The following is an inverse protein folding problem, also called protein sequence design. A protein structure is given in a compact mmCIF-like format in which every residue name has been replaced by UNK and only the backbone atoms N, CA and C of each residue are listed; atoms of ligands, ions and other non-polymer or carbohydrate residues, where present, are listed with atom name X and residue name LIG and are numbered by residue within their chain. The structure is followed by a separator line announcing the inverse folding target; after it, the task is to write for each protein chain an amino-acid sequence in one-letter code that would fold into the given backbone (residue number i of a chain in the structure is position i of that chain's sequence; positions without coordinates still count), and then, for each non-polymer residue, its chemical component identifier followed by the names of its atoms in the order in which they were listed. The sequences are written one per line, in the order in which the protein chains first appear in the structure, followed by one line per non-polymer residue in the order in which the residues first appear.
data_IF_776856666628
#
_entry.id   IF_776856666628
#
_cell.length_a   1.000
_cell.length_b   1.000
_cell.length_c   1.000
_cell.angle_alpha   90.00
_cell.angle_beta   90.00
_cell.angle_gamma   90.00
#
_symmetry.space_group_name_H-M   'P 1'
#
loop_
_entity.id
_entity.type
_entity.pdbx_description
1 polymer ?
#
# COMPACT_ATOMS: atom_id res chain seq x y z
N UNK A 1 -1.86 3.46 24.24
CA UNK A 1 -1.21 3.23 22.95
C UNK A 1 -2.01 3.84 22.19
N UNK A 2 -1.82 4.96 21.45
CA UNK A 2 -2.61 5.70 20.65
C UNK A 2 -2.85 5.03 19.40
N UNK A 3 -3.62 4.35 19.18
CA UNK A 3 -4.59 4.34 17.93
C UNK A 3 -5.03 5.37 17.12
N UNK A 4 -4.39 6.17 16.30
CA UNK A 4 -4.49 7.02 15.43
C UNK A 4 -4.96 6.77 14.18
N UNK A 5 -5.86 6.02 14.38
CA UNK A 5 -6.64 5.42 12.83
C UNK A 5 -7.55 6.75 12.62
N UNK A 6 -6.10 7.74 12.21
CA UNK A 6 -7.06 8.82 11.61
C UNK A 6 -8.18 8.42 10.10
N UNK A 7 -9.20 8.52 10.29
CA UNK A 7 -10.21 7.90 9.55
C UNK A 7 -10.44 5.91 9.05
N UNK A 8 -10.09 5.35 10.38
CA UNK A 8 -9.65 3.91 10.03
C UNK A 8 -8.72 3.36 8.96
N UNK A 9 -8.22 4.28 8.39
CA UNK A 9 -6.91 3.81 7.38
C UNK A 9 -6.00 3.09 8.55
N UNK A 10 -5.17 1.94 8.04
CA UNK A 10 -4.21 0.58 8.57
C UNK A 10 -2.64 1.86 7.88
N UNK A 11 -2.65 2.97 8.28
CA UNK A 11 -1.14 3.30 7.75
C UNK A 11 -0.02 2.37 7.57
N UNK A 12 0.02 2.09 9.29
CA UNK A 12 1.43 0.87 9.32
C UNK A 12 1.24 0.10 8.57
N UNK A 13 0.03 -0.75 8.67
CA UNK A 13 0.08 -2.18 8.04
C UNK A 13 0.36 -2.14 6.31
N UNK A 14 0.24 -1.18 5.73
CA UNK A 14 -0.12 -0.78 4.18
C UNK A 14 1.11 -0.64 4.50
N UNK A 15 2.28 0.51 4.92
CA UNK A 15 3.81 0.10 4.58
C UNK A 15 4.82 -0.50 4.80
N UNK A 16 4.28 -1.05 6.09
CA UNK A 16 5.16 -2.45 6.33
C UNK A 16 4.48 -3.66 5.19
N UNK A 17 3.41 -3.80 4.56
CA UNK A 17 3.14 -4.77 3.69
C UNK A 17 4.15 -4.53 1.92
N UNK A 18 4.09 -3.10 2.16
CA UNK A 18 4.45 -2.67 0.84
C UNK A 18 6.33 -2.26 0.75
N UNK A 19 6.86 -1.80 2.06
CA UNK A 19 8.24 -1.79 2.33
C UNK A 19 9.02 -3.50 2.39
N UNK A 20 7.94 -4.47 2.91
CA UNK A 20 7.98 -6.10 2.59
C UNK A 20 8.62 -6.21 1.17
N UNK A 21 7.22 -6.02 0.45
CA UNK A 21 7.34 -6.24 -1.09
C UNK A 21 8.74 -5.56 -2.00
N UNK A 22 8.91 -4.77 -1.28
CA UNK A 22 10.19 -3.27 -1.96
C UNK A 22 11.50 -4.66 -1.68
N UNK A 23 11.56 -4.59 -0.42
CA UNK A 23 12.65 -5.11 0.34
C UNK A 23 12.83 -6.78 0.10
N UNK A 24 11.99 -7.82 -0.12
CA UNK A 24 11.91 -8.92 -0.52
C UNK A 24 12.03 -9.33 -2.07
N UNK A 25 11.99 -8.08 -2.63
CA UNK A 25 12.30 -8.16 -4.19
C UNK A 25 11.05 -8.96 -5.16
N UNK A 26 9.88 -8.85 -4.11
CA UNK A 26 8.65 -9.17 -4.60
C UNK A 26 7.66 -8.35 -5.52
N UNK A 27 8.17 -7.51 -5.40
CA UNK A 27 7.38 -6.29 -6.28
C UNK A 27 6.76 -6.48 -7.73
N UNK A 28 5.64 -7.08 -8.36
CA UNK A 28 5.27 -6.99 -9.35
C UNK A 28 5.79 -5.98 -10.34
N UNK A 29 6.53 -6.02 -11.35
CA UNK A 29 7.51 -5.10 -12.39
C UNK A 29 7.06 -4.39 -13.45
N UNK A 30 6.25 -5.73 -14.08
CA UNK A 30 6.05 -5.40 -15.96
C UNK A 30 5.19 -6.91 -15.88
N UNK A 31 3.99 -6.84 -17.00
CA UNK A 31 3.15 -8.11 -17.60
C UNK A 31 4.12 -9.27 -18.40
N UNK A 32 5.20 -8.32 -18.68
CA UNK A 32 6.08 -9.35 -20.12
C UNK A 32 7.28 -9.96 -19.11
N UNK A 33 7.16 -9.58 -17.63
CA UNK A 33 7.81 -10.25 -16.60
C UNK A 33 7.43 -12.09 -16.36
N UNK A 34 8.12 -12.82 -16.36
CA UNK A 34 7.82 -14.31 -16.35
C UNK A 34 6.89 -14.94 -15.18
N UNK A 35 7.34 -14.15 -14.16
CA UNK A 35 7.09 -14.14 -12.76
C UNK A 35 6.16 -13.14 -12.30
N UNK A 36 5.33 -12.27 -13.22
CA UNK A 36 4.37 -11.18 -13.13
C UNK A 36 3.24 -12.07 -12.22
N UNK A 37 2.47 -12.74 -12.84
CA UNK A 37 1.23 -13.41 -12.65
C UNK A 37 1.14 -13.91 -11.14
N UNK A 38 2.42 -14.92 -10.59
CA UNK A 38 3.10 -15.02 -9.61
C UNK A 38 2.97 -14.06 -8.04
N UNK A 39 3.84 -13.17 -8.90
CA UNK A 39 4.06 -11.90 -7.82
C UNK A 39 3.00 -10.82 -7.64
N UNK A 40 2.00 -10.78 -8.72
CA UNK A 40 0.94 -10.05 -8.52
C UNK A 40 -0.11 -10.56 -7.67
N UNK A 41 -0.61 -11.87 -7.77
CA UNK A 41 -1.31 -12.94 -6.88
C UNK A 41 -1.02 -12.88 -5.71
N UNK A 42 0.47 -12.75 -5.09
CA UNK A 42 0.88 -12.70 -3.65
C UNK A 42 0.92 -11.23 -3.14
N UNK A 43 1.51 -10.04 -3.94
CA UNK A 43 1.11 -8.88 -3.39
C UNK A 43 -0.70 -8.57 -3.15
N UNK A 44 -1.51 -8.85 -3.63
CA UNK A 44 -2.76 -8.70 -3.70
C UNK A 44 -3.37 -9.50 -2.67
N UNK A 45 -3.16 -10.56 -2.79
CA UNK A 45 -3.33 -11.46 -1.82
C UNK A 45 -2.80 -11.19 0.13
N UNK A 46 -1.57 -10.74 -0.04
CA UNK A 46 -1.06 -10.44 1.17
C UNK A 46 -1.13 -9.34 1.87
N UNK A 47 -1.73 -8.07 0.34
CA UNK A 47 -2.36 -6.64 0.97
C UNK A 47 -3.69 -6.89 1.72
N UNK A 48 -4.77 -7.97 1.07
CA UNK A 48 -5.87 -7.81 1.70
C UNK A 48 -6.11 -9.00 2.90
N UNK A 49 -4.96 -9.68 2.97
CA UNK A 49 -4.46 -10.32 4.13
C UNK A 49 -3.92 -9.66 5.75
N UNK A 50 -3.25 -8.70 5.01
CA UNK A 50 -2.41 -8.19 6.20
C UNK A 50 -3.29 -6.77 6.43
N UNK A 51 -3.88 -5.72 6.07
CA UNK A 51 -4.76 -4.73 5.71
C UNK A 51 -6.32 -5.12 5.26
N UNK A 52 -7.07 -5.14 6.51
CA UNK A 52 -8.34 -5.02 5.57
C UNK A 52 -9.05 -3.82 4.77
N UNK A 53 -9.77 -4.54 4.12
CA UNK A 53 -9.95 -3.62 2.47
C UNK A 53 -10.83 -1.92 3.02
N UNK A 54 -11.62 -1.98 3.87
CA UNK A 54 -11.97 -1.14 4.28
C UNK A 54 -10.81 0.28 4.98
N UNK A 55 -9.98 -0.34 5.38
CA UNK A 55 -8.43 0.21 5.69
C UNK A 55 -7.31 0.88 5.18
N UNK A 56 -7.67 0.11 3.72
CA UNK A 56 -6.26 0.08 2.47
C UNK A 56 -6.40 1.60 2.37
N UNK A 57 -5.36 1.88 1.18
CA UNK A 57 -4.78 3.15 0.63
C UNK A 57 -5.58 3.55 0.15
N UNK A 58 -6.84 2.66 -0.74
CA UNK A 58 -7.64 3.56 -1.61
C UNK A 58 -8.60 4.71 -0.72
N UNK A 59 -8.71 4.53 0.84
CA UNK A 59 -9.85 5.35 1.29
C UNK A 59 -9.09 6.70 1.73
N UNK A 60 -7.37 7.09 1.18
CA UNK A 60 -7.24 8.02 2.20
C UNK A 60 -7.27 9.27 1.34
N UNK A 61 -8.35 10.02 1.71
CA UNK A 61 -8.80 11.10 1.35
C UNK A 61 -7.79 12.55 1.27
N UNK A 62 -6.23 12.07 1.28
CA UNK A 62 -5.40 13.83 1.05
C UNK A 62 -5.37 14.44 2.62
N UNK A 63 -6.42 14.20 3.67
CA UNK A 63 -5.87 15.10 4.42
C UNK A 63 -4.92 15.90 5.29
N UNK A 64 -4.02 15.07 5.13
CA UNK A 64 -2.81 15.86 5.84
C UNK A 64 -2.58 15.36 7.26
N UNK A 65 -3.61 15.42 8.35
CA UNK A 65 -3.69 15.07 9.73
C UNK A 65 -2.49 13.68 10.08
N UNK A 66 -2.06 12.99 9.15
CA UNK A 66 -1.10 11.85 9.41
C UNK A 66 0.29 12.76 10.07
N UNK A 67 0.36 13.73 9.19
CA UNK A 67 1.92 13.75 8.53
C UNK A 67 2.31 14.02 10.33
N UNK A 68 2.06 14.97 10.78
CA UNK A 68 2.92 15.27 11.97
C UNK A 68 3.07 14.13 12.97
N UNK A 69 2.84 13.42 12.87
CA UNK A 69 2.75 11.93 13.81
C UNK A 69 3.91 11.03 13.34
N UNK A 70 4.38 11.24 11.74
CA UNK A 70 5.52 10.60 11.18
C UNK A 70 6.71 11.37 11.58
N UNK A 71 7.56 10.84 12.26
CA UNK A 71 8.69 11.30 12.47
C UNK A 71 9.84 12.03 11.57
N UNK A 72 10.07 11.21 10.25
CA UNK A 72 10.54 10.99 8.87
C UNK A 72 10.03 12.42 7.79
N UNK A 73 9.25 13.37 8.15
CA UNK A 73 9.09 14.18 7.16
C UNK A 73 8.18 13.92 5.96
N UNK A 74 7.81 12.17 5.93
CA UNK A 74 7.24 12.05 4.94
C UNK A 74 5.76 12.27 4.41
N UNK A 75 5.36 12.55 3.19
CA UNK A 75 4.15 12.63 2.90
C UNK A 75 2.95 11.87 2.94
N UNK A 76 2.79 11.79 4.03
CA UNK A 76 1.66 9.72 3.74
C UNK A 76 0.58 9.89 2.87
N UNK A 77 -0.02 11.24 3.19
CA UNK A 77 -1.24 10.45 2.18
C UNK A 77 -0.99 10.85 0.55
N UNK A 78 0.38 11.68 -0.14
CA UNK A 78 1.23 11.24 -1.24
C UNK A 78 1.72 9.65 -1.46
N UNK A 79 2.62 9.31 -0.57
CA UNK A 79 2.59 7.55 -0.08
C UNK A 79 1.24 6.87 -0.46
N UNK A 80 0.52 7.08 0.25
CA UNK A 80 -1.01 6.20 0.69
C UNK A 80 -1.43 6.56 -1.33
N UNK A 81 -1.60 7.12 -1.70
CA UNK A 81 -2.18 7.84 -3.21
C UNK A 81 -1.38 7.06 -4.28
N UNK A 82 0.13 7.11 -4.04
CA UNK A 82 0.81 6.20 -4.94
C UNK A 82 0.67 4.95 -4.75
N UNK A 83 0.47 4.18 -3.65
CA UNK A 83 0.22 2.69 -3.13
C UNK A 83 -0.87 2.37 -3.71
N UNK A 84 -2.05 2.94 -3.75
CA UNK A 84 -3.35 3.01 -4.16
C UNK A 84 -3.15 2.42 -5.12
N UNK A 85 -2.92 4.07 -6.54
CA UNK A 85 -2.75 3.74 -7.69
C UNK A 85 -1.99 2.33 -8.70
N UNK A 86 -0.68 2.04 -7.42
CA UNK A 86 -0.08 1.12 -8.27
C UNK A 86 -1.08 -0.54 -7.87
N UNK A 87 -1.66 -0.69 -6.56
CA UNK A 87 -2.63 -1.93 -6.01
C UNK A 87 -3.69 -1.21 -7.29
N UNK A 88 -4.11 -0.55 -8.05
CA UNK A 88 -5.02 -0.40 -8.90
C UNK A 88 -4.46 -0.76 -10.34
N UNK A 89 -3.60 -0.41 -10.62
CA UNK A 89 -3.13 -0.64 -11.87
C UNK A 89 -2.65 -2.60 -11.59
N UNK A 90 -2.22 -3.11 -10.74
CA UNK A 90 -1.97 -4.56 -10.73
C UNK A 90 -3.63 -4.89 -10.68
N UNK A 91 -4.49 -4.24 -9.81
CA UNK A 91 -5.92 -4.95 -9.69
C UNK A 91 -6.83 -4.83 -11.44
N UNK A 92 -6.22 -3.88 -12.41
CA UNK A 92 -6.27 -3.73 -13.99
C UNK A 92 -5.73 -4.30 -14.74
N UNK A 93 -4.51 -5.32 -14.30
CA UNK A 93 -3.49 -5.94 -15.16
C UNK A 93 -3.16 -4.52 -16.35
N UNK A 94 -2.48 -3.08 -15.64
CA UNK A 94 -2.51 -2.20 -16.38
C UNK A 94 -0.29 -2.12 -16.47
N UNK A 95 0.20 -2.52 -15.18
CA UNK A 95 1.20 -2.45 -15.56
C UNK A 95 2.46 -2.71 -16.19
#
# INVERSE_FOLDING_TARGET
MYDVSLYGIDIPGILVHYNKCVNEGYMPKSRQDENYAKARRAFLVGYDRSVPKLRQASHCIGCGQCNPHYPQSIDIPKELHRIDRYVEQLKQETL
#
